data_IF_741487834665
#
_entry.id   IF_741487834665
#
_cell.length_a   1.000
_cell.length_b   1.000
_cell.length_c   1.000
_cell.angle_alpha   90.00
_cell.angle_beta   90.00
_cell.angle_gamma   90.00
#
_symmetry.space_group_name_H-M   'P 1'
#
loop_
_entity.id
_entity.type
_entity.pdbx_description
1 polymer ?
#
# COMPACT_ATOMS: atom_id res chain seq x y z
N UNK A 1 -37.14 -19.23 14.76
CA UNK A 1 -37.87 -19.33 13.61
C UNK A 1 -38.27 -20.24 12.90
N UNK A 2 -37.16 -21.53 12.93
CA UNK A 2 -37.79 -22.89 11.90
C UNK A 2 -38.31 -23.88 13.03
N UNK A 3 -39.13 -23.26 14.01
CA UNK A 3 -40.24 -24.54 14.61
C UNK A 3 -41.55 -24.66 13.93
N UNK A 4 -41.71 -23.38 13.24
CA UNK A 4 -43.44 -23.50 12.73
C UNK A 4 -43.18 -23.06 11.08
N UNK A 5 -42.46 -24.47 10.35
CA UNK A 5 -42.45 -24.52 9.17
C UNK A 5 -42.63 -23.08 8.19
N UNK A 6 -41.69 -22.22 8.64
CA UNK A 6 -41.97 -20.88 7.57
C UNK A 6 -40.76 -21.22 6.12
N UNK A 7 -41.22 -20.66 5.33
CA UNK A 7 -40.25 -20.26 4.05
C UNK A 7 -39.39 -19.05 4.33
N UNK A 8 -38.29 -19.24 3.89
CA UNK A 8 -37.35 -17.76 3.78
C UNK A 8 -36.65 -18.19 1.64
N UNK A 9 -36.85 -16.97 1.70
CA UNK A 9 -36.06 -16.82 0.20
C UNK A 9 -34.84 -15.43 0.36
N UNK A 10 -33.99 -16.02 -0.20
CA UNK A 10 -33.18 -14.74 -0.02
C UNK A 10 -32.46 -14.49 -1.75
N UNK A 11 -32.85 -13.59 -2.03
CA UNK A 11 -32.58 -13.00 -3.50
C UNK A 11 -31.22 -12.22 -3.43
N UNK A 12 -30.46 -12.27 -3.94
CA UNK A 12 -29.21 -11.34 -4.40
C UNK A 12 -28.60 -11.92 -5.55
N UNK A 13 -27.70 -10.44 -6.25
CA UNK A 13 -26.70 -10.57 -7.14
C UNK A 13 -25.24 -11.24 -6.49
N UNK A 14 -24.05 -11.71 -7.25
CA UNK A 14 -22.89 -12.03 -6.85
C UNK A 14 -21.97 -10.14 -6.46
N UNK A 15 -21.03 -11.18 -5.29
CA UNK A 15 -20.28 -9.86 -4.86
C UNK A 15 -18.97 -10.29 -4.84
N UNK A 16 -18.02 -11.09 -5.79
CA UNK A 16 -17.41 -11.97 -5.26
C UNK A 16 -17.19 -12.93 -4.77
N UNK A 17 -16.26 -13.68 -5.25
CA UNK A 17 -15.94 -15.50 -4.77
C UNK A 17 -15.77 -15.34 -3.09
N UNK A 18 -15.29 -14.39 -2.17
CA UNK A 18 -15.40 -13.84 -0.92
C UNK A 18 -16.48 -13.96 0.04
N UNK A 19 -17.68 -13.05 -0.73
CA UNK A 19 -18.45 -12.71 -0.19
C UNK A 19 -19.25 -13.81 0.76
N UNK A 20 -20.08 -13.24 1.87
CA UNK A 20 -20.99 -14.90 2.66
C UNK A 20 -21.82 -14.78 2.01
N UNK A 21 -22.54 -14.16 0.73
CA UNK A 21 -23.73 -14.86 0.15
C UNK A 21 -23.15 -15.94 -0.72
N UNK A 22 -21.92 -15.92 -1.17
CA UNK A 22 -21.14 -16.64 -2.68
C UNK A 22 -20.92 -17.78 -1.41
N UNK A 23 -20.42 -17.93 0.06
CA UNK A 23 -20.47 -19.02 0.67
C UNK A 23 -21.54 -19.77 0.77
N UNK A 24 -22.81 -18.69 1.25
CA UNK A 24 -24.21 -19.44 1.39
C UNK A 24 -24.48 -20.09 0.21
N UNK A 25 -24.50 -19.74 -1.06
CA UNK A 25 -24.30 -20.89 -2.23
C UNK A 25 -23.67 -21.98 -2.14
N UNK A 26 -22.52 -22.21 -2.00
CA UNK A 26 -21.87 -23.11 -1.93
C UNK A 26 -21.75 -23.97 -0.81
N UNK A 27 -22.46 -23.99 0.39
CA UNK A 27 -22.68 -24.41 1.80
C UNK A 27 -24.42 -24.75 1.27
N UNK A 28 -25.15 -24.88 0.48
CA UNK A 28 -26.32 -25.42 0.06
C UNK A 28 -25.86 -26.54 -0.72
N UNK A 29 -25.15 -26.23 -1.72
CA UNK A 29 -24.12 -26.87 -3.04
C UNK A 29 -23.86 -28.42 -2.38
N UNK A 30 -23.01 -28.00 -1.67
CA UNK A 30 -22.15 -28.81 -0.55
C UNK A 30 -23.22 -29.61 0.13
N UNK A 31 -24.20 -29.22 -0.04
CA UNK A 31 -25.62 -29.87 1.08
C UNK A 31 -25.26 -29.67 2.73
N UNK A 32 -24.64 -28.91 3.41
CA UNK A 32 -25.10 -28.42 4.50
C UNK A 32 -26.34 -28.37 5.21
N UNK A 33 -26.91 -27.64 4.12
CA UNK A 33 -28.42 -27.58 4.34
C UNK A 33 -29.41 -28.95 4.37
N UNK A 34 -28.75 -29.89 4.08
CA UNK A 34 -29.76 -31.01 3.60
C UNK A 34 -30.63 -30.91 2.65
N UNK A 35 -31.75 -31.43 2.41
CA UNK A 35 -32.86 -31.32 1.33
C UNK A 35 -33.75 -29.78 1.47
N UNK A 36 -33.44 -28.97 2.61
CA UNK A 36 -34.39 -28.09 3.50
C UNK A 36 -33.76 -26.91 2.07
N UNK A 37 -32.73 -26.78 1.79
CA UNK A 37 -32.24 -25.43 0.98
C UNK A 37 -31.85 -26.11 -0.45
N UNK A 38 -32.56 -24.86 -1.06
CA UNK A 38 -32.27 -25.11 -2.94
C UNK A 38 -31.67 -23.69 -3.36
N UNK A 39 -30.45 -23.62 -3.83
CA UNK A 39 -30.32 -22.28 -4.76
C UNK A 39 -30.59 -22.56 -5.83
N UNK A 40 -31.08 -21.02 -6.18
CA UNK A 40 -31.34 -21.39 -7.55
C UNK A 40 -30.89 -19.82 -8.92
N UNK A 41 -30.38 -20.07 -10.22
CA UNK A 41 -29.42 -19.38 -10.75
C UNK A 41 -30.43 -18.94 -11.85
N UNK A 42 -30.23 -17.27 -11.88
CA UNK A 42 -31.08 -16.50 -13.16
C UNK A 42 -30.57 -15.69 -13.41
N UNK A 43 -30.28 -15.81 -14.90
CA UNK A 43 -29.02 -14.75 -15.75
C UNK A 43 -30.18 -14.05 -16.40
N UNK A 44 -29.35 -12.69 -17.02
CA UNK A 44 -29.98 -12.04 -17.50
C UNK A 44 -30.30 -12.48 -18.73
N UNK A 45 -29.63 -13.48 -19.35
CA UNK A 45 -30.09 -14.85 -20.34
C UNK A 45 -31.41 -15.18 -20.13
N UNK A 46 -31.63 -15.82 -19.14
CA UNK A 46 -32.89 -16.10 -18.48
C UNK A 46 -34.11 -15.27 -18.64
N UNK A 47 -33.46 -14.16 -18.35
CA UNK A 47 -34.77 -12.86 -18.20
C UNK A 47 -35.21 -12.85 -19.47
N UNK A 48 -34.06 -12.52 -20.45
CA UNK A 48 -34.48 -12.35 -22.17
C UNK A 48 -35.07 -12.80 -22.84
N UNK A 49 -34.87 -14.76 -22.32
CA UNK A 49 -35.62 -16.06 -23.06
C UNK A 49 -37.13 -15.68 -21.96
N UNK A 50 -37.58 -15.27 -20.98
CA UNK A 50 -38.73 -15.18 -20.17
C UNK A 50 -39.51 -13.71 -20.69
N UNK A 51 -39.22 -13.33 -21.88
CA UNK A 51 -39.63 -12.01 -22.21
C UNK A 51 -39.39 -10.43 -21.51
N UNK A 52 -38.29 -10.17 -20.90
CA UNK A 52 -37.63 -8.87 -20.27
C UNK A 52 -37.64 -7.56 -21.26
N UNK A 53 -37.69 -8.56 -22.80
CA UNK A 53 -37.31 -7.05 -23.46
C UNK A 53 -38.70 -6.57 -23.88
N UNK A 54 -39.75 -7.47 -24.34
CA UNK A 54 -41.40 -7.53 -24.32
C UNK A 54 -41.42 -6.86 -23.80
N UNK A 55 -41.47 -7.22 -22.23
CA UNK A 55 -42.15 -6.26 -21.10
C UNK A 55 -41.26 -4.48 -21.19
N UNK A 56 -39.84 -4.18 -21.44
CA UNK A 56 -39.23 -3.29 -21.71
C UNK A 56 -40.37 -2.45 -22.68
N UNK A 57 -40.26 -2.83 -23.90
CA UNK A 57 -40.97 -2.46 -25.39
C UNK A 57 -42.56 -2.14 -24.75
N UNK A 58 -43.32 -2.94 -24.38
CA UNK A 58 -44.49 -2.50 -23.59
C UNK A 58 -44.50 -1.27 -22.77
N UNK A 59 -43.70 -1.30 -21.54
CA UNK A 59 -43.79 -0.39 -21.01
C UNK A 59 -43.08 0.83 -21.38
N UNK A 60 -42.67 0.47 -22.58
CA UNK A 60 -42.09 2.33 -23.43
C UNK A 60 -43.31 2.39 -24.94
N UNK A 61 -44.28 1.85 -24.48
CA UNK A 61 -45.13 2.05 -25.85
C UNK A 61 -44.80 1.82 -27.06
N UNK A 62 -44.24 0.89 -27.02
CA UNK A 62 -43.54 0.23 -28.52
C UNK A 62 -43.67 -1.09 -28.79
N UNK A 63 -43.41 -1.76 -29.98
CA UNK A 63 -43.71 -2.70 -30.53
C UNK A 63 -42.46 -3.66 -30.56
N UNK A 64 -42.61 -4.91 -29.92
CA UNK A 64 -41.10 -5.72 -29.54
C UNK A 64 -41.05 -6.10 -31.18
N UNK A 65 -39.91 -6.33 -31.91
CA UNK A 65 -39.27 -6.72 -32.60
C UNK A 65 -38.30 -7.65 -32.59
N UNK A 66 -37.89 -8.56 -33.37
CA UNK A 66 -36.47 -9.35 -33.34
C UNK A 66 -35.06 -8.78 -33.50
N UNK A 67 -35.39 -8.35 -34.52
CA UNK A 67 -34.29 -7.22 -34.80
C UNK A 67 -33.75 -6.18 -33.62
N UNK A 68 -34.85 -5.68 -32.88
CA UNK A 68 -34.87 -4.51 -31.55
C UNK A 68 -34.54 -4.98 -30.62
N UNK A 69 -34.51 -6.68 -30.31
CA UNK A 69 -34.28 -7.13 -29.13
C UNK A 69 -33.04 -7.71 -29.12
N UNK A 70 -32.00 -8.39 -30.68
CA UNK A 70 -30.62 -8.21 -30.49
C UNK A 70 -30.28 -6.89 -30.60
N UNK A 71 -30.69 -6.00 -30.79
CA UNK A 71 -29.99 -4.76 -31.10
C UNK A 71 -29.58 -4.67 -29.49
N UNK A 72 -31.05 -4.36 -28.60
CA UNK A 72 -31.06 -4.23 -27.13
C UNK A 72 -30.04 -5.03 -26.84
N UNK A 73 -29.90 -6.04 -26.65
CA UNK A 73 -28.93 -7.19 -25.82
C UNK A 73 -27.82 -6.54 -26.17
N UNK A 74 -27.39 -6.98 -27.67
CA UNK A 74 -26.24 -6.61 -27.61
C UNK A 74 -25.76 -5.23 -26.69
N UNK A 75 -26.47 -4.17 -27.11
CA UNK A 75 -26.37 -3.02 -26.48
C UNK A 75 -25.99 -2.98 -25.32
N UNK A 76 -26.79 -3.91 -23.76
CA UNK A 76 -26.31 -3.75 -22.80
C UNK A 76 -25.24 -4.35 -22.64
N UNK A 77 -25.09 -5.66 -23.41
CA UNK A 77 -23.52 -6.24 -22.92
C UNK A 77 -22.64 -5.37 -23.21
N UNK A 78 -22.82 -4.59 -24.57
CA UNK A 78 -21.74 -4.02 -25.18
C UNK A 78 -21.37 -2.38 -23.76
N UNK A 79 -22.40 -2.23 -23.23
CA UNK A 79 -22.56 -1.05 -22.14
C UNK A 79 -21.48 -1.27 -21.06
N UNK A 80 -20.54 -2.55 -20.77
CA UNK A 80 -19.77 -2.85 -20.08
C UNK A 80 -18.45 -2.66 -20.34
N UNK A 81 -18.16 -2.61 -21.73
CA UNK A 81 -16.38 -2.15 -22.09
C UNK A 81 -15.78 -3.20 -22.40
N UNK A 82 -14.86 -2.75 -21.94
CA UNK A 82 -13.45 -3.85 -21.53
C UNK A 82 -13.51 -4.52 -20.05
N UNK A 83 -14.83 -4.49 -19.42
CA UNK A 83 -14.86 -4.64 -17.93
C UNK A 83 -15.90 -6.40 -18.00
N UNK A 84 -15.32 -6.87 -18.76
CA UNK A 84 -15.53 -8.45 -19.26
C UNK A 84 -15.88 -9.63 -17.71
N UNK A 85 -15.37 -9.26 -16.87
CA UNK A 85 -15.42 -10.05 -15.39
C UNK A 85 -16.29 -9.35 -14.85
N UNK A 86 -16.99 -8.05 -14.42
CA UNK A 86 -17.77 -6.95 -13.76
C UNK A 86 -19.54 -7.39 -15.04
N UNK A 87 -19.15 -7.40 -16.09
CA UNK A 87 -20.54 -8.27 -17.29
C UNK A 87 -20.92 -9.14 -16.58
N UNK A 88 -19.80 -10.32 -16.08
CA UNK A 88 -19.98 -11.65 -16.24
C UNK A 88 -20.95 -11.83 -14.60
N UNK A 89 -20.26 -10.72 -13.98
CA UNK A 89 -21.09 -10.92 -12.63
C UNK A 89 -22.30 -10.49 -12.84
N UNK A 90 -22.16 -9.52 -13.17
CA UNK A 90 -23.98 -9.15 -12.91
C UNK A 90 -24.75 -9.42 -13.90
N UNK A 91 -24.29 -9.78 -14.89
CA UNK A 91 -25.39 -10.19 -16.19
C UNK A 91 -25.85 -11.52 -16.09
N UNK A 92 -24.46 -12.75 -16.31
CA UNK A 92 -24.11 -14.14 -16.10
C UNK A 92 -23.86 -14.50 -14.86
N UNK A 93 -24.37 -14.13 -13.77
CA UNK A 93 -24.60 -14.48 -12.23
C UNK A 93 -22.82 -15.36 -12.02
N UNK A 94 -21.96 -15.28 -12.98
CA UNK A 94 -21.14 -15.47 -11.67
C UNK A 94 -19.97 -14.98 -11.56
N UNK A 95 -20.19 -15.43 -9.72
CA UNK A 95 -19.14 -14.67 -8.96
C UNK A 95 -17.72 -14.63 -9.52
N UNK A 96 -16.99 -13.07 -9.60
CA UNK A 96 -15.73 -12.91 -9.74
C UNK A 96 -15.20 -13.40 -8.65
N UNK A 97 -13.69 -14.06 -9.39
CA UNK A 97 -12.89 -14.58 -8.64
C UNK A 97 -12.31 -13.22 -7.41
N UNK A 98 -12.37 -13.57 -6.34
CA UNK A 98 -11.99 -12.70 -5.56
C UNK A 98 -10.17 -12.12 -5.69
N UNK A 99 -10.18 -10.53 -5.93
CA UNK A 99 -9.53 -9.96 -6.25
C UNK A 99 -7.74 -10.79 -6.37
N UNK A 100 -7.90 -10.94 -7.61
CA UNK A 100 -6.91 -11.98 -7.51
C UNK A 100 -5.28 -11.31 -6.91
N UNK A 101 -5.08 -12.16 -5.99
CA UNK A 101 -3.92 -11.88 -4.79
C UNK A 101 -3.00 -11.04 -5.81
N UNK A 102 -2.76 -9.73 -5.79
CA UNK A 102 -1.99 -8.87 -6.35
C UNK A 102 -0.45 -9.37 -6.17
N UNK A 103 -0.39 -9.87 -4.48
CA UNK A 103 1.41 -9.61 -4.39
C UNK A 103 1.22 -11.45 -3.89
N UNK A 104 1.64 -12.54 -4.66
CA UNK A 104 1.52 -13.69 -4.05
C UNK A 104 2.37 -13.69 -2.66
N UNK A 105 1.20 -14.66 -1.95
CA UNK A 105 2.57 -14.88 -0.46
C UNK A 105 3.61 -15.63 -0.71
N UNK A 106 4.13 -16.23 -1.49
CA UNK A 106 5.71 -16.73 -1.74
C UNK A 106 6.14 -16.54 -2.05
N UNK A 107 6.29 -15.07 -2.63
CA UNK A 107 7.43 -13.73 -3.19
C UNK A 107 7.26 -12.66 -2.13
N UNK A 108 6.11 -12.64 -1.13
CA UNK A 108 6.09 -11.99 0.08
C UNK A 108 7.72 -12.96 1.08
N UNK A 109 6.97 -14.35 1.50
CA UNK A 109 7.91 -15.19 2.42
C UNK A 109 9.17 -15.55 1.64
N UNK A 110 9.21 -15.50 0.10
CA UNK A 110 10.80 -15.19 -0.45
C UNK A 110 11.78 -14.05 -0.08
N UNK A 111 10.54 -13.01 -0.33
CA UNK A 111 11.47 -11.75 0.72
C UNK A 111 12.29 -12.12 1.87
N UNK A 112 11.49 -12.37 2.47
CA UNK A 112 11.54 -12.51 4.16
C UNK A 112 12.84 -13.62 4.30
N UNK A 113 14.08 -13.02 3.95
CA UNK A 113 15.23 -13.56 4.37
C UNK A 113 15.70 -14.11 5.42
N UNK A 114 15.92 -13.18 6.36
CA UNK A 114 16.26 -13.50 7.60
C UNK A 114 15.90 -12.99 8.87
N UNK A 115 15.93 -13.25 9.79
CA UNK A 115 15.25 -12.84 11.27
C UNK A 115 15.94 -11.03 11.72
N UNK A 116 15.38 -9.91 11.37
CA UNK A 116 15.86 -9.03 11.30
C UNK A 116 14.79 -7.90 12.40
N UNK A 117 14.82 -6.85 13.07
CA UNK A 117 14.35 -6.09 14.33
C UNK A 117 13.03 -5.58 13.09
N UNK A 118 11.96 -5.91 14.28
CA UNK A 118 10.60 -5.22 13.60
C UNK A 118 10.17 -3.94 15.29
N UNK A 119 10.94 -3.26 15.27
CA UNK A 119 10.90 -2.40 16.66
C UNK A 119 8.75 -1.76 16.09
N UNK A 120 8.14 -2.32 17.73
CA UNK A 120 6.48 -1.82 17.88
C UNK A 120 6.81 -0.83 19.48
N UNK A 121 6.03 -0.14 19.12
CA UNK A 121 5.70 1.43 19.99
C UNK A 121 4.56 1.41 19.93
N UNK A 122 3.34 0.70 20.75
CA UNK A 122 2.30 1.05 21.03
C UNK A 122 1.84 2.24 22.72
N UNK A 123 1.51 2.96 22.24
CA UNK A 123 1.03 3.79 23.71
C UNK A 123 -0.28 3.38 24.31
N UNK A 124 -0.53 3.14 25.59
CA UNK A 124 -1.98 3.30 26.28
C UNK A 124 -2.40 4.51 26.80
N UNK A 125 -3.87 4.80 27.11
CA UNK A 125 -5.00 5.82 27.46
C UNK A 125 -4.04 6.44 28.44
N UNK A 126 -2.69 5.44 29.44
CA UNK A 126 -2.64 6.50 30.42
C UNK A 126 -1.08 7.07 29.79
N UNK A 127 -0.48 7.23 28.83
CA UNK A 127 0.40 8.05 28.13
C UNK A 127 -0.24 9.44 27.94
N UNK A 128 -1.47 9.58 28.35
CA UNK A 128 -1.88 10.83 28.05
C UNK A 128 -2.33 11.72 29.54
N UNK A 129 -2.04 10.94 29.93
CA UNK A 129 -1.92 11.83 31.66
C UNK A 129 -0.43 12.30 31.83
N UNK A 130 0.55 11.38 30.66
CA UNK A 130 1.86 11.98 31.46
C UNK A 130 1.94 13.77 31.06
N UNK A 131 3.00 14.30 31.83
CA UNK A 131 3.26 15.80 31.26
C UNK A 131 4.42 15.61 29.66
N UNK A 132 4.11 16.78 28.84
CA UNK A 132 4.78 17.10 27.74
C UNK A 132 6.56 15.99 28.02
N UNK A 133 7.19 16.66 29.32
CA UNK A 133 8.73 16.57 29.20
C UNK A 133 8.77 14.84 29.61
N UNK A 134 7.55 14.32 30.28
CA UNK A 134 8.07 12.81 31.03
C UNK A 134 8.02 12.24 29.36
N UNK A 135 6.55 12.77 28.73
CA UNK A 135 6.10 12.04 27.30
C UNK A 135 7.85 11.90 26.71
N UNK A 136 8.28 12.80 26.81
CA UNK A 136 9.73 13.27 25.66
C UNK A 136 10.48 12.57 26.29
N UNK A 137 10.70 12.71 27.43
CA UNK A 137 11.93 11.88 28.60
C UNK A 137 11.41 9.82 28.03
N UNK A 138 10.64 9.41 27.87
CA UNK A 138 9.91 8.37 27.58
C UNK A 138 10.23 7.72 25.83
N UNK A 139 9.92 8.53 25.38
CA UNK A 139 10.50 8.58 23.63
C UNK A 139 11.76 8.72 23.36
N UNK A 140 12.44 9.17 24.38
CA UNK A 140 14.08 9.15 23.97
C UNK A 140 14.67 8.03 24.62
N UNK A 141 14.25 7.49 25.57
CA UNK A 141 14.73 6.60 26.70
C UNK A 141 14.09 4.89 25.30
N UNK A 142 12.92 5.18 24.83
CA UNK A 142 12.35 3.83 23.77
C UNK A 142 13.28 4.42 22.64
N UNK A 143 14.08 5.65 21.76
CA UNK A 143 14.62 5.63 20.99
C UNK A 143 16.26 4.87 21.68
N UNK A 144 16.60 5.31 22.92
CA UNK A 144 18.20 5.16 22.91
C UNK A 144 17.82 3.52 23.21
N UNK A 145 17.05 3.02 23.94
CA UNK A 145 17.20 1.28 24.01
C UNK A 145 16.68 0.40 23.13
N UNK A 146 15.72 1.21 21.43
CA UNK A 146 15.61 0.16 20.79
C UNK A 146 15.85 0.89 19.23
N UNK A 147 15.88 1.72 18.69
CA UNK A 147 15.91 2.14 17.70
C UNK A 147 17.71 2.52 17.53
N UNK A 148 18.16 3.09 18.04
CA UNK A 148 19.69 3.55 18.38
C UNK A 148 20.58 2.12 17.86
N UNK A 149 20.37 1.03 18.92
CA UNK A 149 21.46 0.02 18.84
C UNK A 149 21.00 -0.79 16.93
N UNK A 150 19.69 -0.79 16.73
CA UNK A 150 19.60 -0.66 15.16
C UNK A 150 20.62 -0.22 14.19
N UNK A 151 20.33 1.40 14.27
CA UNK A 151 21.41 2.53 13.46
C UNK A 151 22.42 1.62 13.50
N UNK A 152 23.35 1.85 14.82
CA UNK A 152 24.22 1.33 15.10
C UNK A 152 24.83 0.24 14.05
N UNK A 153 24.22 -0.48 13.60
CA UNK A 153 24.34 -1.56 13.05
C UNK A 153 24.79 -1.71 11.18
N UNK A 154 24.16 -0.43 11.04
CA UNK A 154 23.91 0.01 9.72
C UNK A 154 25.35 -0.19 8.91
N UNK A 155 25.21 -0.26 7.71
CA UNK A 155 26.85 -0.28 6.79
C UNK A 155 26.77 1.60 6.08
N UNK A 156 27.83 1.69 6.73
CA UNK A 156 28.17 3.51 6.32
C UNK A 156 28.25 3.89 5.37
N UNK A 157 28.67 2.84 4.18
CA UNK A 157 29.27 2.66 2.84
C UNK A 157 28.17 2.80 1.59
N UNK A 158 26.73 1.98 2.46
CA UNK A 158 25.62 1.93 1.48
C UNK A 158 24.64 3.06 1.61
N UNK A 159 24.26 3.08 0.63
CA UNK A 159 23.27 4.55 0.57
C UNK A 159 21.88 3.99 0.42
N UNK A 160 21.34 4.68 1.90
CA UNK A 160 19.78 4.31 2.19
C UNK A 160 18.54 5.72 1.97
N UNK A 161 17.35 4.65 2.06
CA UNK A 161 16.38 6.05 1.46
C UNK A 161 15.21 4.93 2.60
N UNK A 162 14.11 6.06 2.57
CA UNK A 162 12.64 5.58 3.67
C UNK A 162 11.38 5.92 3.00
N UNK A 163 10.28 5.51 3.24
CA UNK A 163 9.23 4.99 3.07
C UNK A 163 8.58 5.43 4.85
N UNK A 164 7.55 6.20 4.56
CA UNK A 164 6.66 6.05 5.78
C UNK A 164 4.91 6.26 5.47
N UNK A 165 4.59 5.66 6.25
CA UNK A 165 2.88 5.76 5.94
C UNK A 165 2.54 6.24 7.02
N UNK A 166 1.80 7.23 7.40
CA UNK A 166 1.48 8.13 8.22
C UNK A 166 0.10 7.61 8.95
N UNK A 167 -0.33 6.99 10.62
CA UNK A 167 -1.52 6.57 11.26
C UNK A 167 -1.43 7.01 12.07
N UNK A 168 -2.50 7.09 13.38
CA UNK A 168 -2.34 7.12 15.02
C UNK A 168 -3.17 6.27 15.33
N UNK A 169 -4.12 6.13 14.99
CA UNK A 169 -5.48 5.66 16.27
C UNK A 169 -6.24 4.23 15.63
N UNK A 170 -6.35 4.23 14.64
CA UNK A 170 -6.97 3.45 13.70
C UNK A 170 -6.41 2.37 12.67
N UNK A 171 -5.24 2.88 12.79
CA UNK A 171 -4.11 1.92 11.83
C UNK A 171 -3.12 2.23 12.23
N UNK A 172 -1.70 1.49 11.70
CA UNK A 172 -0.46 1.80 12.35
C UNK A 172 0.59 3.06 11.40
N UNK A 173 1.12 3.70 12.25
CA UNK A 173 1.93 4.43 11.46
C UNK A 173 3.29 3.23 11.07
N UNK A 174 3.89 3.82 10.22
CA UNK A 174 4.70 2.36 9.38
C UNK A 174 5.99 2.81 8.75
N UNK A 175 7.13 2.78 9.58
CA UNK A 175 8.48 3.30 8.77
C UNK A 175 9.40 1.96 8.28
N UNK A 176 9.80 1.91 7.11
CA UNK A 176 10.21 1.66 6.29
C UNK A 176 11.85 1.86 5.50
N UNK A 177 12.96 1.89 6.56
CA UNK A 177 14.36 2.14 5.85
C UNK A 177 14.62 1.19 5.03
N UNK A 178 14.85 1.94 3.89
CA UNK A 178 16.44 0.40 3.00
C UNK A 178 17.64 1.09 2.63
N UNK A 179 18.27 -0.19 2.64
CA UNK A 179 19.84 0.28 2.28
C UNK A 179 19.16 -0.35 0.90
N UNK A 180 20.43 0.20 -0.10
CA UNK A 180 20.64 -0.63 -1.94
C UNK A 180 21.96 -1.26 -1.31
N UNK A 181 21.61 -2.79 -2.06
CA UNK A 181 22.84 -3.34 -2.05
C UNK A 181 23.45 -3.26 -3.15
N UNK A 182 25.16 -3.94 -3.29
CA UNK A 182 25.67 -4.01 -4.13
C UNK A 182 25.30 -4.53 -5.25
N UNK A 183 24.14 -5.59 -5.26
CA UNK A 183 23.40 -6.22 -6.52
C UNK A 183 22.15 -5.65 -6.69
N UNK A 184 22.03 -4.82 -6.20
CA UNK A 184 20.63 -3.78 -6.42
C UNK A 184 19.58 -3.92 -5.49
N UNK A 185 19.53 -4.65 -5.20
CA UNK A 185 18.57 -4.99 -3.85
C UNK A 185 18.04 -4.25 -2.90
N UNK A 186 17.03 -3.99 -2.69
CA UNK A 186 16.48 -3.00 -1.48
C UNK A 186 16.60 -3.69 -0.55
N UNK A 187 17.24 -3.48 0.91
CA UNK A 187 16.76 -4.27 2.09
C UNK A 187 16.70 -3.55 3.07
N UNK A 188 15.68 -4.23 3.80
CA UNK A 188 15.00 -3.57 4.75
C UNK A 188 16.21 -4.01 6.01
N UNK A 189 16.62 -3.16 7.20
CA UNK A 189 17.41 -3.46 7.97
C UNK A 189 16.84 -3.69 8.99
N UNK A 190 16.09 -3.00 9.42
CA UNK A 190 14.17 -2.94 10.50
C UNK A 190 13.65 -2.37 10.23
N UNK A 191 12.69 -2.56 10.84
CA UNK A 191 11.18 -1.50 10.43
C UNK A 191 10.61 -1.08 11.93
N UNK A 192 10.01 0.17 11.82
CA UNK A 192 9.25 0.78 13.38
C UNK A 192 7.67 0.96 12.79
N UNK A 193 7.12 0.27 13.58
CA UNK A 193 5.43 -0.21 13.84
C UNK A 193 4.88 1.15 14.73
N UNK A 194 4.36 1.70 14.87
CA UNK A 194 3.97 2.86 15.88
C UNK A 194 2.03 2.78 15.86
N UNK A 195 1.97 2.48 17.23
CA UNK A 195 -0.06 2.85 17.53
C UNK A 195 -0.06 3.61 18.51
N UNK A 196 -1.32 4.39 18.07
CA UNK A 196 -1.87 5.59 19.30
C UNK A 196 -0.38 6.57 19.75
N UNK A 197 0.91 6.62 18.87
CA UNK A 197 2.02 7.82 18.83
C UNK A 197 2.04 8.71 18.76
N UNK A 198 1.60 10.02 19.43
CA UNK A 198 0.96 11.79 18.96
C UNK A 198 2.33 12.23 17.56
N UNK A 199 1.61 12.78 16.74
CA UNK A 199 2.09 13.12 15.73
C UNK A 199 3.90 13.80 15.90
N UNK A 200 3.78 14.62 16.80
CA UNK A 200 5.01 15.42 17.10
C UNK A 200 6.09 14.38 17.65
N UNK A 201 5.66 12.76 18.66
CA UNK A 201 6.91 12.29 19.12
C UNK A 201 6.78 11.14 17.90
N UNK A 202 5.80 10.82 16.90
CA UNK A 202 6.19 10.09 16.16
C UNK A 202 7.14 10.81 14.82
N UNK A 203 7.32 12.29 14.62
CA UNK A 203 8.67 13.27 14.26
C UNK A 203 9.86 12.99 14.69
N UNK A 204 9.68 13.06 16.30
CA UNK A 204 11.21 12.72 16.35
C UNK A 204 11.58 11.52 16.37
N UNK A 205 11.04 10.21 16.23
CA UNK A 205 11.46 9.21 16.21
C UNK A 205 12.02 9.38 14.63
N UNK A 206 10.91 9.47 13.69
CA UNK A 206 11.44 9.88 12.63
C UNK A 206 12.71 10.70 12.10
N UNK A 207 12.56 11.59 12.62
CA UNK A 207 13.90 12.68 12.71
C UNK A 207 14.98 11.98 13.19
N UNK A 208 15.21 11.17 13.95
CA UNK A 208 15.96 10.53 14.66
C UNK A 208 16.82 9.57 14.04
N UNK A 209 16.11 9.03 13.14
CA UNK A 209 16.20 7.67 12.28
C UNK A 209 16.86 8.13 11.21
N UNK A 210 16.05 9.17 10.87
CA UNK A 210 16.54 9.88 9.32
C UNK A 210 18.08 10.67 9.42
N UNK A 211 18.37 11.61 10.44
CA UNK A 211 19.90 12.09 10.88
C UNK A 211 20.79 10.51 11.10
N UNK A 212 20.43 9.61 10.82
CA UNK A 212 21.60 8.58 11.60
C UNK A 212 21.48 7.45 10.17
N UNK A 213 20.67 7.74 9.33
CA UNK A 213 20.87 7.00 8.01
C UNK A 213 22.30 7.32 6.87
N UNK A 214 22.97 6.48 7.12
CA UNK A 214 24.51 6.72 6.30
C UNK A 214 23.94 6.93 4.99
N UNK A 215 24.62 8.09 3.89
CA UNK A 215 24.34 8.70 3.00
C UNK A 215 22.63 8.23 2.19
N UNK A 216 22.17 9.04 3.04
CA UNK A 216 20.83 9.25 3.69
C UNK A 216 20.27 9.95 1.43
N UNK A 217 19.50 9.18 0.66
CA UNK A 217 19.37 9.85 -0.16
C UNK A 217 17.83 10.38 -0.54
N UNK A 218 16.97 10.30 0.69
CA UNK A 218 15.83 10.32 0.13
C UNK A 218 14.26 9.91 1.21
N UNK A 219 13.57 10.20 1.65
CA UNK A 219 12.13 10.09 1.62
C UNK A 219 10.73 10.13 1.19
N UNK A 220 10.31 9.11 0.97
CA UNK A 220 8.45 9.34 0.58
C UNK A 220 7.69 9.01 1.97
N UNK A 221 6.71 9.87 1.35
CA UNK A 221 6.53 10.55 3.42
C UNK A 221 4.90 10.19 2.81
N UNK A 222 3.59 9.34 3.46
CA UNK A 222 2.26 9.93 3.07
C UNK A 222 1.94 10.75 3.51
N UNK A 223 1.38 11.80 2.87
CA UNK A 223 1.02 13.03 2.79
C UNK A 223 -0.02 13.27 2.79
N UNK A 224 -0.82 12.52 2.93
CA UNK A 224 -2.64 12.06 2.46
C UNK A 224 -3.13 12.87 4.03
N UNK A 225 -4.16 13.54 4.09
CA UNK A 225 -5.01 14.16 5.68
C UNK A 225 -4.20 14.34 6.88
N UNK A 226 -4.04 13.85 7.94
CA UNK A 226 -2.92 14.25 8.97
C UNK A 226 -1.85 13.72 8.73
N UNK A 227 -0.98 13.41 7.42
CA UNK A 227 0.08 12.94 7.51
C UNK A 227 0.67 14.19 6.85
N UNK A 228 -0.03 14.87 6.24
CA UNK A 228 0.63 16.15 5.99
C UNK A 228 1.56 17.06 6.38
N UNK A 229 1.06 17.50 7.58
CA UNK A 229 1.81 18.33 8.92
C UNK A 229 3.40 17.51 8.74
N UNK A 230 3.29 16.38 9.23
CA UNK A 230 4.90 15.95 9.44
C UNK A 230 5.68 15.81 7.85
N UNK A 231 4.96 15.84 6.61
CA UNK A 231 5.81 15.55 5.45
C UNK A 231 6.11 16.76 5.36
N UNK A 232 5.33 18.06 5.94
CA UNK A 232 5.88 18.94 5.42
C UNK A 232 7.45 19.88 6.30
N UNK A 233 6.58 19.78 7.58
CA UNK A 233 8.00 19.75 8.81
C UNK A 233 9.08 18.98 8.19
N UNK A 234 8.89 17.89 7.80
CA UNK A 234 9.89 17.10 7.66
C UNK A 234 10.98 17.52 6.43
N UNK A 235 10.13 17.96 5.44
CA UNK A 235 10.60 18.98 4.34
C UNK A 235 11.10 20.31 4.39
N UNK A 236 10.76 20.73 5.57
CA UNK A 236 11.88 22.00 6.01
C UNK A 236 12.75 21.64 6.43
N UNK A 237 12.94 20.48 7.34
CA UNK A 237 14.12 20.16 7.89
C UNK A 237 15.49 19.50 6.81
N UNK A 238 14.66 18.84 6.28
CA UNK A 238 15.73 18.21 5.02
C UNK A 238 16.15 18.86 3.81
N UNK A 239 14.85 19.24 3.44
CA UNK A 239 14.72 19.77 2.33
C UNK A 239 13.63 19.49 1.07
N UNK A 240 13.05 20.11 -0.16
CA UNK A 240 12.32 19.66 -0.45
C UNK A 240 12.42 18.62 -1.54
N UNK A 241 13.96 18.93 -2.04
CA UNK A 241 14.45 17.32 -2.70
C UNK A 241 14.61 16.10 -1.85
N UNK A 242 14.84 15.89 -0.59
CA UNK A 242 15.25 15.03 0.03
C UNK A 242 14.09 13.76 0.17
N UNK A 243 12.61 15.18 0.34
CA UNK A 243 11.50 14.63 1.09
C UNK A 243 10.22 14.79 0.03
N UNK A 244 10.07 13.20 -0.29
CA UNK A 244 8.58 13.05 -1.17
C UNK A 244 7.53 13.31 -0.55
N UNK A 245 6.69 14.60 -0.89
CA UNK A 245 5.57 14.40 -0.20
C UNK A 245 4.18 13.96 -1.14
N UNK A 246 4.01 12.16 -0.79
CA UNK A 246 3.21 11.96 -1.82
C UNK A 246 1.57 12.07 -1.03
N UNK A 247 0.38 12.28 -1.82
CA UNK A 247 -0.55 12.11 -1.30
C UNK A 247 -1.33 11.29 -2.31
N UNK A 248 -1.70 10.13 -1.58
CA UNK A 248 -1.93 8.51 -2.26
C UNK A 248 -3.36 8.51 -2.61
N UNK A 249 -3.10 8.62 -3.65
CA UNK A 249 -4.45 8.54 -4.50
C UNK A 249 -4.69 6.80 -5.19
N UNK A 250 -5.79 6.88 -6.50
CA UNK A 250 -5.77 5.81 -7.29
C UNK A 250 -5.13 5.87 -8.49
N UNK A 251 -4.53 6.94 -9.01
CA UNK A 251 -3.85 7.03 -10.09
C UNK A 251 -2.11 6.71 -9.33
N UNK A 252 -1.74 7.38 -8.13
CA UNK A 252 -0.60 7.01 -7.82
C UNK A 252 -0.36 5.33 -7.36
N UNK A 253 -1.48 4.76 -6.72
CA UNK A 253 -1.16 3.34 -6.37
C UNK A 253 -1.61 2.45 -7.58
N UNK A 254 -1.74 2.85 -9.30
CA UNK A 254 -1.76 2.45 -10.62
C UNK A 254 -0.39 2.46 -10.89
N UNK A 255 0.28 3.45 -10.46
CA UNK A 255 1.75 3.69 -10.85
C UNK A 255 2.39 2.73 -10.28
N UNK A 256 2.46 2.79 -8.95
CA UNK A 256 3.50 2.24 -8.31
C UNK A 256 3.59 0.78 -7.62
N UNK A 257 2.38 0.45 -7.37
CA UNK A 257 1.65 -1.01 -6.54
C UNK A 257 2.58 -2.11 -7.75
N UNK A 258 2.38 -1.93 -9.21
CA UNK A 258 2.65 -2.59 -10.39
C UNK A 258 4.30 -3.04 -10.36
N UNK A 259 5.37 -2.03 -10.10
CA UNK A 259 5.98 -1.60 -9.87
C UNK A 259 7.07 -2.45 -8.65
N UNK A 260 6.26 -2.19 -7.50
CA UNK A 260 6.70 -2.99 -6.49
C UNK A 260 6.62 -4.31 -6.75
N UNK A 261 5.02 -4.88 -7.26
CA UNK A 261 5.08 -6.16 -7.29
C UNK A 261 5.93 -6.60 -8.27
N UNK A 262 6.51 -6.52 -9.24
CA UNK A 262 7.26 -6.45 -9.98
C UNK A 262 8.86 -6.88 -9.58
N UNK A 263 9.17 -5.85 -8.45
CA UNK A 263 10.25 -6.11 -8.04
C UNK A 263 10.25 -7.32 -6.95
N UNK A 264 8.90 -7.47 -6.12
CA UNK A 264 8.72 -9.09 -5.77
C UNK A 264 8.97 -10.54 -6.74
N UNK A 265 8.25 -9.99 -8.00
CA UNK A 265 8.55 -10.93 -8.99
C UNK A 265 10.04 -11.47 -9.37
N UNK A 266 10.83 -10.38 -9.37
CA UNK A 266 12.17 -10.18 -9.55
C UNK A 266 13.85 -10.24 -8.68
N UNK A 267 13.06 -10.77 -7.05
CA UNK A 267 13.78 -10.79 -5.95
C UNK A 267 14.32 -9.51 -5.42
N UNK A 268 13.60 -8.35 -5.82
CA UNK A 268 14.40 -7.10 -5.78
C UNK A 268 14.73 -6.40 -4.33
N UNK A 269 13.52 -7.38 -3.57
CA UNK A 269 13.36 -6.51 -2.41
C UNK A 269 13.30 -8.06 -0.96
N UNK A 270 14.27 -7.36 -0.07
CA UNK A 270 14.68 -8.15 1.19
C UNK A 270 13.86 -7.53 2.47
N UNK A 271 13.05 -8.38 3.26
CA UNK A 271 12.12 -7.90 4.45
C UNK A 271 12.57 -8.58 5.29
N UNK A 272 12.86 -8.22 6.59
CA UNK A 272 12.25 -8.89 8.04
C UNK A 272 11.36 -9.90 7.89
N UNK A 273 11.98 -11.04 9.06
CA UNK A 273 10.56 -11.98 8.84
C UNK A 273 9.92 -11.62 9.88
N UNK A 274 8.53 -11.27 9.81
CA UNK A 274 7.36 -10.96 10.85
C UNK A 274 6.04 -11.45 10.15
N UNK A 275 5.20 -11.95 10.93
CA UNK A 275 3.88 -12.15 10.39
C UNK A 275 2.77 -11.38 10.32
N UNK A 276 2.90 -10.08 10.84
CA UNK A 276 2.08 -8.93 10.54
C UNK A 276 2.34 -8.14 9.21
N UNK A 277 3.67 -7.70 8.98
CA UNK A 277 4.06 -7.00 7.19
C UNK A 277 4.17 -7.92 6.49
N UNK A 278 4.17 -9.38 6.93
CA UNK A 278 3.52 -10.60 5.57
C UNK A 278 2.37 -10.06 5.37
N UNK A 279 1.29 -10.45 6.47
CA UNK A 279 -0.17 -9.99 6.21
C UNK A 279 -0.66 -8.82 5.76
N UNK A 280 0.35 -7.36 6.18
CA UNK A 280 0.35 -6.31 5.33
C UNK A 280 0.43 -6.47 3.83
N UNK A 281 1.69 -7.06 3.39
CA UNK A 281 1.73 -7.19 2.03
C UNK A 281 0.49 -8.01 1.20
N UNK A 282 -0.09 -8.72 1.85
CA UNK A 282 -1.61 -9.23 1.32
C UNK A 282 -2.88 -8.40 1.35
N UNK A 283 -2.94 -7.13 1.95
CA UNK A 283 -3.93 -6.97 1.78
C UNK A 283 -4.10 -5.82 0.52
N UNK A 284 -2.57 -5.99 -0.67
CA UNK A 284 -2.88 -5.59 -1.39
C UNK A 284 -3.73 -6.30 -2.18
N UNK A 285 -4.76 -5.71 -3.10
CA UNK A 285 -6.10 -6.46 -4.07
C UNK A 285 -6.03 -5.64 -4.92
N UNK A 286 -6.44 -6.45 -6.22
CA UNK A 286 -7.09 -5.11 -7.35
C UNK A 286 -8.40 -4.64 -6.89
N UNK A 287 -8.77 -3.33 -6.60
CA UNK A 287 -9.86 -2.42 -6.92
C UNK A 287 -10.43 -1.43 -7.91
N UNK A 288 -11.59 -2.22 -8.74
CA UNK A 288 -11.67 -1.70 -10.05
C UNK A 288 -10.22 -1.66 -10.86
N UNK A 289 -9.54 -2.83 -11.18
CA UNK A 289 -8.13 -2.66 -11.99
C UNK A 289 -7.27 -1.97 -11.20
N UNK A 290 -7.09 -1.65 -10.34
CA UNK A 290 -5.56 -0.66 -9.77
C UNK A 290 -5.28 -1.35 -8.88
N UNK A 291 -4.11 -1.85 -8.57
CA UNK A 291 -3.63 -2.72 -7.35
C UNK A 291 -3.34 -1.67 -6.14
N UNK A 292 -3.78 -1.92 -4.97
CA UNK A 292 -4.22 -0.75 -4.01
C UNK A 292 -4.23 -1.96 -2.96
N UNK A 293 -3.95 -1.11 -1.58
CA UNK A 293 -4.12 -1.52 -0.76
C UNK A 293 -5.88 -1.42 -0.54
N UNK A 294 -6.50 -2.47 -0.10
CA UNK A 294 -7.77 -2.50 0.18
C UNK A 294 -8.60 -1.87 1.61
N UNK A 295 -9.79 -1.42 1.17
CA UNK A 295 -9.81 -0.72 2.33
C UNK A 295 -10.67 -1.78 3.83
N UNK A 296 -10.56 -3.13 3.24
CA UNK A 296 -10.90 -4.27 4.16
C UNK A 296 -9.80 -3.93 5.20
N UNK A 297 -10.13 -4.45 6.43
CA UNK A 297 -8.96 -4.42 7.68
C UNK A 297 -8.88 -6.14 7.85
N UNK A 298 -7.66 -6.38 8.30
CA UNK A 298 -7.23 -7.63 8.53
C UNK A 298 -7.55 -7.32 9.91
N UNK A 299 -7.80 -8.49 10.80
CA UNK A 299 -7.08 -8.19 12.34
C UNK A 299 -5.42 -8.34 12.74
N UNK A 300 -4.84 -7.50 13.67
CA UNK A 300 -3.61 -7.73 14.02
C UNK A 300 -3.45 -9.70 14.35
N UNK A 301 -2.25 -10.14 14.05
CA UNK A 301 -1.65 -11.48 14.64
C UNK A 301 -1.73 -11.31 16.35
N UNK A 302 -1.19 -10.87 16.43
CA UNK A 302 -0.27 -10.72 18.18
C UNK A 302 -1.44 -9.57 19.07
N UNK A 303 -2.27 -8.83 18.37
CA UNK A 303 -3.71 -8.05 19.23
C UNK A 303 -4.78 -8.37 18.23
N UNK A 304 -5.81 -9.01 18.66
CA UNK A 304 -7.14 -9.32 18.20
C UNK A 304 -7.89 -8.43 18.43
N UNK A 305 -7.59 -7.25 19.09
CA UNK A 305 -8.57 -6.35 19.22
C UNK A 305 -8.34 -5.17 18.38
N UNK A 306 -6.71 -4.89 17.53
CA UNK A 306 -6.48 -4.09 16.84
C UNK A 306 -6.08 -4.63 15.18
N UNK A 307 -7.01 -3.51 14.63
CA UNK A 307 -7.09 -3.89 12.84
C UNK A 307 -6.11 -3.30 12.15
N UNK A 308 -5.34 -4.04 10.88
CA UNK A 308 -4.52 -3.62 10.54
C UNK A 308 -5.39 -3.52 8.76
N UNK A 309 -4.68 -2.27 8.20
CA UNK A 309 -4.95 -1.64 7.05
C UNK A 309 -4.05 -1.94 6.07
N UNK A 310 -3.09 -2.83 5.83
CA UNK A 310 -1.57 -2.79 5.09
C UNK A 310 -0.87 -1.88 5.14
N UNK A 311 -0.31 -1.06 6.03
CA UNK A 311 0.02 -0.34 7.10
C UNK A 311 1.60 -0.15 6.39
N UNK A 312 2.51 -1.46 6.38
CA UNK A 312 3.80 -1.96 6.00
C UNK A 312 3.62 -1.97 4.93
N UNK A 313 2.56 -2.27 4.02
CA UNK A 313 2.33 -2.05 2.75
C UNK A 313 3.21 -0.86 1.95
N UNK A 314 2.14 -0.04 2.41
CA UNK A 314 1.92 1.27 1.90
C UNK A 314 3.45 2.19 2.05
N UNK A 315 3.86 1.97 3.33
CA UNK A 315 5.19 2.39 3.74
C UNK A 315 6.07 1.47 2.47
N UNK A 316 6.14 0.70 2.64
CA UNK A 316 7.36 -0.30 1.56
C UNK A 316 6.99 0.33 -0.16
N UNK A 317 5.78 0.73 -0.57
CA UNK A 317 5.49 1.44 -1.79
C UNK A 317 6.47 3.04 -1.98
N UNK A 318 5.66 3.07 -0.72
CA UNK A 318 6.84 4.87 -0.57
C UNK A 318 8.28 4.33 -0.70
N UNK A 319 8.36 3.84 0.29
CA UNK A 319 10.27 3.69 0.31
C UNK A 319 10.84 2.90 -1.03
N UNK A 320 10.23 2.13 -1.90
CA UNK A 320 10.51 1.84 -2.82
C UNK A 320 10.11 2.52 -4.35
N UNK A 321 9.23 3.69 -4.06
CA UNK A 321 9.31 5.01 -4.90
C UNK A 321 10.67 5.66 -4.42
N UNK A 322 10.75 5.92 -3.28
CA UNK A 322 12.21 6.72 -2.49
C UNK A 322 13.23 6.24 -2.94
N UNK A 323 13.63 4.57 -3.62
CA UNK A 323 14.46 4.36 -3.95
C UNK A 323 15.17 4.50 -5.58
N UNK A 324 14.48 5.09 -6.11
CA UNK A 324 14.13 5.22 -7.39
C UNK A 324 14.14 6.28 -7.86
N UNK A 325 13.91 7.63 -7.31
CA UNK A 325 14.12 9.01 -6.18
C UNK A 325 15.49 9.75 -5.33
N UNK A 326 16.51 9.14 -5.30
CA UNK A 326 17.10 9.31 -4.69
C UNK A 326 17.51 10.63 -5.31
N UNK A 327 17.73 11.79 -4.36
CA UNK A 327 18.44 13.05 -4.08
C UNK A 327 20.04 12.55 -3.95
N UNK A 328 20.67 13.20 -4.98
CA UNK A 328 22.39 13.34 -4.45
C UNK A 328 22.19 14.96 -3.96
N UNK A 329 23.52 14.57 -3.24
CA UNK A 329 24.09 15.76 -2.92
C UNK A 329 25.14 16.50 -3.93
N UNK A 330 24.31 17.81 -4.24
CA UNK A 330 25.39 18.38 -5.23
C UNK A 330 26.35 18.89 -4.28
N UNK A 331 27.38 18.36 -3.97
CA UNK A 331 28.49 18.95 -3.15
C UNK A 331 28.79 20.62 -3.78
N UNK A 332 28.52 21.84 -3.46
CA UNK A 332 28.61 22.55 -3.40
C UNK A 332 30.20 22.90 -3.77
N UNK A 333 31.03 22.85 -4.55
CA UNK A 333 32.57 22.99 -4.89
C UNK A 333 32.87 24.06 -5.07
N UNK A 334 33.22 25.15 -3.70
CA UNK A 334 33.55 26.62 -3.87
C UNK A 334 34.40 26.73 -4.92
N UNK A 335 34.32 27.55 -5.80
CA UNK A 335 36.03 28.27 -7.02
C UNK A 335 36.89 28.39 -5.88
N UNK A 336 38.27 27.66 -5.90
CA UNK A 336 39.30 28.09 -5.18
C UNK A 336 39.42 29.87 -5.11
N UNK A 337 39.78 30.13 -4.10
CA UNK A 337 40.37 31.67 -3.85
C UNK A 337 40.99 32.21 -4.43
N UNK A 338 41.39 33.22 -4.91
CA UNK A 338 42.17 33.60 -5.62
C UNK A 338 43.50 33.55 -5.04
N UNK A 339 43.50 33.93 -3.90
CA UNK A 339 44.95 33.17 -2.88
C UNK A 339 45.55 31.62 -3.10
N UNK A 340 44.76 30.50 -3.03
CA UNK A 340 44.54 29.29 -3.09
C UNK A 340 45.34 29.42 -4.86
N UNK A 341 44.47 29.71 -5.66
CA UNK A 341 44.95 29.83 -7.12
C UNK A 341 46.50 30.28 -7.22
N UNK A 342 47.01 31.41 -7.02
CA UNK A 342 48.59 31.96 -6.72
C UNK A 342 49.41 30.96 -6.01
N UNK A 343 49.19 30.19 -5.15
CA UNK A 343 50.21 29.30 -4.27
C UNK A 343 50.50 27.84 -4.92
N UNK A 344 49.09 27.50 -5.39
CA UNK A 344 49.18 26.07 -6.30
C UNK A 344 48.96 26.03 -7.92
N UNK A 345 49.94 26.99 -8.81
CA UNK A 345 49.61 27.16 -9.86
C UNK A 345 49.48 25.82 -11.17
N UNK A 346 49.94 24.88 -10.72
CA UNK A 346 50.60 23.90 -10.92
C UNK A 346 49.50 22.54 -11.34
N UNK A 347 47.96 22.66 -10.12
CA UNK A 347 47.30 21.81 -9.97
C UNK A 347 45.77 21.96 -10.49
N UNK A 348 45.85 23.51 -11.09
CA UNK A 348 44.40 24.11 -12.08
C UNK A 348 44.69 24.62 -13.33
N UNK A 349 45.80 24.66 -14.05
CA UNK A 349 46.31 24.47 -15.54
C UNK A 349 45.05 24.14 -16.54
N UNK A 350 45.00 23.10 -15.99
CA UNK A 350 43.85 21.90 -17.25
C UNK A 350 42.70 22.98 -17.35
N UNK A 351 42.15 23.78 -15.82
CA UNK A 351 40.48 23.98 -16.37
C UNK A 351 40.15 25.42 -17.06
N UNK A 352 41.31 25.29 -17.72
CA UNK A 352 40.76 26.60 -18.68
C UNK A 352 40.66 26.18 -20.28
N UNK A 353 39.61 25.23 -20.39
CA UNK A 353 39.70 24.75 -22.19
C UNK A 353 39.44 25.99 -22.72
N UNK A 354 40.02 26.30 -24.32
CA UNK A 354 39.40 27.30 -25.22
C UNK A 354 38.55 27.43 -25.74
N UNK A 355 37.40 26.58 -24.95
CA UNK A 355 35.93 26.56 -25.67
C UNK A 355 35.08 27.64 -24.47
N UNK A 356 35.74 28.93 -24.72
CA UNK A 356 34.77 29.84 -24.09
C UNK A 356 33.57 30.62 -25.12
N UNK A 357 32.35 30.45 -25.07
CA UNK A 357 31.29 31.13 -25.65
C UNK A 357 31.65 32.85 -25.84
N UNK A 358 31.84 33.44 -27.23
CA UNK A 358 31.82 34.41 -27.17
C UNK A 358 29.88 35.67 -26.95
#
# INVERSE_FOLDING_TARGET
>A
MLIWGGRIAIISSHNGKNNAFNQFVKDIEAGVFGEDAKSLVVTFDDAVANGLYERVCFMQGKEPTIEGKQKWYTKIRKAYGSRKAAMREELDAIPRDGSSVCLPTLWVERAMTEVRTVLRLQLGDDFTELTPDERDAYIEDWIQRYLEPELQKLDKTKQHCAGQDYARHRDFSFILPFYIAQDLRRIAPFVIEMHKVPSRLQQKILWYMLDRLPRFGGIAMDATGNGETIAENTAEKYGAHMVHQIKLSRAWYGLWTPKLVTAFEEDMVDLPIDADLKNDCSAIEEVDGIYMVSKARAKDIKDPELYRHGDGAVAMILAWFASLHLATAIEFTPLPSKEEMELNPDDYDDWFSSAGCY
#
